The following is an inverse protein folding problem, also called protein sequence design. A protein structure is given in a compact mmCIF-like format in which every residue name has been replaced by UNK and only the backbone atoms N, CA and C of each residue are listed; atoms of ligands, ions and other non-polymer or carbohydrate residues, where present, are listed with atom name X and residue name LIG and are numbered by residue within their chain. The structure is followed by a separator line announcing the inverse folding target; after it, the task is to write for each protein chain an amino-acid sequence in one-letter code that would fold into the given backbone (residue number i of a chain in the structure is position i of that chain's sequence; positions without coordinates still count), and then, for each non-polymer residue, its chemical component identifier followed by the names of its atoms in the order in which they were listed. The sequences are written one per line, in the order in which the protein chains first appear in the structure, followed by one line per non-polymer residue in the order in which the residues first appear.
data_IF_223595406724
#
_entry.id   IF_223595406724
#
_cell.length_a   1.000
_cell.length_b   1.000
_cell.length_c   1.000
_cell.angle_alpha   90.00
_cell.angle_beta   90.00
_cell.angle_gamma   90.00
#
_symmetry.space_group_name_H-M   'P 1'
#
loop_
_entity.id
_entity.type
_entity.pdbx_description
1 polymer ?
#
# COMPACT_ATOMS: atom_id res chain seq x y z
N UNK A 1 13.51 -11.47 -6.99
CA UNK A 1 11.83 -11.99 -7.14
C UNK A 1 10.76 -11.25 -6.64
N UNK A 2 9.96 -10.97 -7.01
CA UNK A 2 9.11 -10.23 -6.39
C UNK A 2 7.25 -11.24 -6.21
N UNK A 3 6.81 -10.92 -5.06
CA UNK A 3 6.01 -11.82 -3.89
C UNK A 3 4.81 -11.36 -3.91
N UNK A 4 3.90 -11.66 -4.44
CA UNK A 4 2.46 -10.60 -3.99
C UNK A 4 2.21 -10.64 -2.88
N UNK A 5 1.73 -9.28 -2.83
CA UNK A 5 1.38 -8.50 -1.55
C UNK A 5 0.39 -8.21 -1.57
N UNK A 6 -0.67 -8.29 -2.68
CA UNK A 6 -1.94 -7.92 -2.32
C UNK A 6 -2.55 -9.52 -3.31
N UNK A 7 -3.79 -9.53 -2.94
CA UNK A 7 -4.80 -10.66 -3.32
C UNK A 7 -5.86 -10.38 -3.78
N UNK A 8 -6.90 -11.18 -4.31
CA UNK A 8 -8.21 -11.30 -4.58
C UNK A 8 -9.23 -11.19 -2.97
N UNK A 9 -10.77 -11.49 -3.52
CA UNK A 9 -11.59 -12.08 -2.66
C UNK A 9 -11.44 -13.53 -2.75
N UNK A 10 -12.18 -13.74 -1.86
CA UNK A 10 -12.79 -15.52 -2.31
C UNK A 10 -13.94 -15.99 -3.17
N UNK A 11 -14.32 -14.78 -3.95
CA UNK A 11 -15.30 -14.59 -5.10
C UNK A 11 -14.37 -14.76 -6.46
N UNK A 12 -12.99 -14.70 -6.18
CA UNK A 12 -12.20 -14.52 -7.25
C UNK A 12 -11.93 -13.15 -8.10
N UNK A 13 -12.65 -11.58 -7.03
CA UNK A 13 -12.93 -10.54 -7.74
C UNK A 13 -11.35 -10.25 -6.86
N UNK A 14 -11.23 -8.39 -7.90
CA UNK A 14 -10.05 -7.88 -6.84
C UNK A 14 -10.60 -6.79 -6.53
N UNK A 15 -11.69 -5.95 -6.63
CA UNK A 15 -12.74 -4.76 -6.18
C UNK A 15 -11.84 -3.83 -6.36
N UNK A 16 -11.72 -3.68 -7.34
CA UNK A 16 -10.47 -2.33 -7.42
C UNK A 16 -11.04 -0.66 -7.09
N UNK A 17 -12.38 -0.23 -7.48
CA UNK A 17 -12.71 0.77 -7.02
C UNK A 17 -13.05 0.69 -5.15
N UNK A 18 -13.60 -0.63 -4.68
CA UNK A 18 -13.60 -0.21 -3.00
C UNK A 18 -12.68 0.29 -2.38
N UNK A 19 -12.52 0.52 -1.16
CA UNK A 19 -11.95 0.95 0.26
C UNK A 19 -11.38 0.21 0.22
N UNK A 20 -9.77 0.08 0.72
CA UNK A 20 -8.75 -0.81 1.63
C UNK A 20 -8.76 -0.52 3.46
N UNK A 21 -9.43 -1.47 4.04
CA UNK A 21 -9.45 -1.39 5.31
C UNK A 21 -8.16 -1.46 6.33
N UNK A 22 -7.47 -1.34 6.62
CA UNK A 22 -6.90 -0.94 7.71
C UNK A 22 -5.94 -2.48 8.37
N UNK A 23 -7.00 -2.88 8.73
CA UNK A 23 -6.42 -4.58 8.84
C UNK A 23 -5.69 -4.99 7.28
N UNK A 24 -6.68 -5.03 6.31
CA UNK A 24 -6.17 -5.21 4.97
C UNK A 24 -4.43 -4.43 4.65
N UNK A 25 -4.33 -3.46 4.74
CA UNK A 25 -3.17 -2.74 4.42
C UNK A 25 -1.73 -3.05 5.84
N UNK A 26 -2.20 -3.27 6.60
CA UNK A 26 -1.65 -4.17 7.54
C UNK A 26 -1.05 -5.17 7.25
N UNK A 27 -1.88 -6.14 6.81
CA UNK A 27 -1.15 -7.64 5.93
C UNK A 27 -0.45 -7.29 4.87
N UNK A 28 -0.67 -5.80 4.33
CA UNK A 28 0.18 -5.78 2.40
C UNK A 28 1.84 -6.00 3.57
N UNK A 29 1.77 -4.61 4.09
CA UNK A 29 2.64 -4.43 5.11
C UNK A 29 3.62 -5.62 5.58
N UNK A 30 3.00 -6.23 6.51
CA UNK A 30 3.49 -7.59 7.31
C UNK A 30 4.23 -8.37 5.80
N UNK A 31 3.33 -8.43 4.91
CA UNK A 31 4.21 -9.65 3.98
C UNK A 31 4.92 -9.02 3.55
N UNK A 32 5.44 -7.55 3.12
CA UNK A 32 6.48 -7.17 2.73
C UNK A 32 7.76 -6.68 3.89
N UNK A 33 7.75 -7.12 5.04
CA UNK A 33 8.34 -7.23 5.92
C UNK A 33 9.86 -8.63 5.71
N UNK A 34 10.84 -8.16 5.38
CA UNK A 34 11.98 -9.07 5.37
C UNK A 34 12.17 -10.41 6.74
N UNK A 35 11.76 -9.36 8.02
CA UNK A 35 11.56 -10.47 9.60
C UNK A 35 10.24 -10.34 9.87
N UNK A 36 10.23 -11.40 10.01
CA UNK A 36 8.07 -11.35 10.06
C UNK A 36 8.14 -11.60 11.96
N UNK A 37 9.49 -12.37 12.66
CA UNK A 37 9.99 -13.15 13.84
C UNK A 37 9.65 -11.63 14.96
N UNK A 38 9.25 -10.74 14.58
CA UNK A 38 9.28 -9.36 15.21
C UNK A 38 8.84 -9.84 17.02
N UNK A 39 9.16 -9.35 18.27
CA UNK A 39 8.70 -9.98 19.25
C UNK A 39 7.28 -8.64 19.53
N UNK A 40 6.08 -8.96 19.41
CA UNK A 40 5.37 -7.96 19.33
C UNK A 40 4.76 -7.75 21.05
N UNK A 41 4.40 -6.45 20.98
CA UNK A 41 4.74 -5.96 22.54
C UNK A 41 2.88 -5.15 22.53
N UNK A 42 2.52 -4.69 21.16
CA UNK A 42 1.29 -3.75 21.42
C UNK A 42 0.46 -4.86 20.58
N UNK A 43 -0.97 -4.18 21.79
CA UNK A 43 -1.71 -5.07 21.41
C UNK A 43 -3.11 -3.79 21.40
N UNK A 44 -4.51 -4.29 21.21
CA UNK A 44 -4.99 -3.49 20.65
C UNK A 44 -6.68 -3.96 21.15
N UNK A 45 -7.58 -3.42 21.87
CA UNK A 45 -8.74 -4.02 22.54
C UNK A 45 -9.78 -4.89 21.77
N UNK A 46 -9.83 -4.15 19.99
CA UNK A 46 -10.12 -4.34 19.04
C UNK A 46 -10.02 -5.89 18.32
N UNK A 47 -8.53 -6.03 18.45
CA UNK A 47 -8.05 -6.63 17.70
C UNK A 47 -8.07 -8.23 18.67
N UNK A 48 -8.70 -9.43 17.94
CA UNK A 48 -8.63 -10.03 18.95
C UNK A 48 -7.63 -11.42 18.42
N UNK A 49 -6.84 -11.94 18.92
CA UNK A 49 -5.62 -12.60 19.22
C UNK A 49 -5.83 -13.36 18.14
N UNK A 50 -6.77 -14.34 17.90
CA UNK A 50 -6.87 -15.42 16.39
C UNK A 50 -7.57 -14.26 15.08
N UNK A 51 -8.14 -13.30 15.58
CA UNK A 51 -8.02 -12.32 14.00
C UNK A 51 -7.12 -12.85 12.82
N UNK A 52 -7.60 -13.03 11.56
CA UNK A 52 -6.24 -13.24 10.40
C UNK A 52 -5.27 -12.20 10.27
N UNK A 53 -5.38 -10.67 10.68
CA UNK A 53 -4.87 -9.78 10.83
C UNK A 53 -4.01 -9.28 11.93
N UNK A 54 -4.22 -10.09 12.95
CA UNK A 54 -3.81 -9.72 14.53
C UNK A 54 -2.19 -9.96 14.18
N UNK A 55 -2.02 -10.95 13.83
CA UNK A 55 0.04 -11.00 13.78
C UNK A 55 0.55 -9.54 12.97
N UNK A 56 -0.26 -9.26 12.28
CA UNK A 56 0.17 -8.01 11.45
C UNK A 56 0.03 -6.69 12.15
N UNK A 57 -0.83 -6.72 12.58
CA UNK A 57 -1.24 -5.40 13.52
C UNK A 57 -0.27 -5.47 14.79
N UNK A 58 -0.07 -6.32 15.16
CA UNK A 58 0.36 -6.23 16.83
C UNK A 58 2.48 -6.17 16.41
N UNK A 59 2.54 -6.91 15.74
CA UNK A 59 4.24 -6.22 14.77
C UNK A 59 4.35 -5.29 13.84
N UNK A 60 3.44 -4.60 13.34
CA UNK A 60 4.00 -3.05 12.83
C UNK A 60 3.39 -2.29 13.92
N UNK A 61 2.63 -2.43 14.76
CA UNK A 61 2.35 -1.58 15.75
C UNK A 61 3.31 -1.24 16.78
N UNK A 62 4.09 -2.30 17.07
CA UNK A 62 5.38 -2.87 17.83
C UNK A 62 6.66 -1.99 17.41
N UNK A 63 6.94 -2.12 16.00
CA UNK A 63 7.57 -1.57 14.98
C UNK A 63 7.70 0.09 14.97
N UNK A 64 6.40 0.47 15.70
CA UNK A 64 6.13 2.12 15.14
C UNK A 64 5.41 2.68 13.54
N UNK A 65 5.48 1.36 13.25
CA UNK A 65 4.97 1.54 11.67
C UNK A 65 3.75 1.91 11.27
N UNK A 66 2.92 1.19 12.61
CA UNK A 66 1.29 1.73 12.29
C UNK A 66 1.05 1.71 13.83
N UNK A 67 0.15 2.39 13.66
CA UNK A 67 -0.55 3.45 14.80
C UNK A 67 -2.41 2.97 15.33
N UNK A 68 -2.54 2.68 16.24
CA UNK A 68 -4.20 2.83 16.63
C UNK A 68 -4.49 3.97 16.16
N UNK A 69 -6.30 4.17 16.46
CA UNK A 69 -6.70 5.28 16.16
C UNK A 69 -6.47 5.81 17.62
N UNK A 70 -6.65 5.09 18.67
CA UNK A 70 -6.28 5.40 19.96
C UNK A 70 -5.13 4.71 20.87
N UNK A 71 -4.82 4.94 22.21
CA UNK A 71 -4.07 4.19 22.26
C UNK A 71 -4.37 2.61 22.92
N UNK A 72 -5.44 2.09 22.58
CA UNK A 72 -6.15 1.16 23.07
C UNK A 72 -6.93 0.76 21.88
N UNK A 73 -7.47 1.46 20.73
CA UNK A 73 -8.13 1.01 19.52
C UNK A 73 -7.61 0.80 18.22
N UNK A 74 -7.50 -0.21 17.40
CA UNK A 74 -6.96 -0.18 15.96
C UNK A 74 -8.13 0.21 14.94
N UNK A 75 -9.20 -0.48 15.11
CA UNK A 75 -10.36 -0.36 13.73
C UNK A 75 -9.89 -1.02 13.02
N UNK A 76 -9.55 -2.13 12.82
CA UNK A 76 -9.30 -3.23 11.58
C UNK A 76 -10.01 -2.93 10.41
N UNK A 77 -11.40 -2.80 10.58
CA UNK A 77 -12.53 -3.06 9.67
C UNK A 77 -12.76 -1.49 8.82
N UNK A 78 -12.42 -0.20 9.58
CA UNK A 78 -12.10 0.59 9.16
C UNK A 78 -11.22 0.88 7.86
N UNK A 79 -12.04 1.73 6.62
CA UNK A 79 -11.85 1.99 5.38
C UNK A 79 -10.17 2.81 6.22
N UNK A 80 -9.35 2.67 5.40
CA UNK A 80 -7.89 3.49 5.71
C UNK A 80 -7.85 4.59 4.92
N UNK A 81 -7.31 5.93 5.40
CA UNK A 81 -7.30 7.35 4.86
C UNK A 81 -6.07 7.26 4.55
N UNK A 82 -5.91 8.15 2.96
CA UNK A 82 -5.07 8.67 2.30
C UNK A 82 -3.98 9.49 3.08
N UNK A 83 -3.75 9.83 3.98
CA UNK A 83 -3.48 10.25 5.01
C UNK A 83 -2.37 9.15 5.86
N UNK A 84 -3.39 8.67 6.46
CA UNK A 84 -3.11 7.14 7.23
C UNK A 84 -2.15 6.16 6.32
N UNK A 85 -2.55 5.90 4.86
CA UNK A 85 -1.76 4.95 4.18
C UNK A 85 -0.62 5.49 3.77
N UNK A 86 -0.26 6.65 4.16
CA UNK A 86 1.15 7.60 3.58
C UNK A 86 2.06 7.80 4.73
N UNK A 87 1.61 7.91 6.03
CA UNK A 87 2.12 7.77 7.19
C UNK A 87 2.95 6.39 7.04
N UNK A 88 1.63 5.23 6.94
CA UNK A 88 2.70 3.92 7.09
C UNK A 88 3.82 3.74 6.14
N UNK A 89 3.46 4.09 4.81
CA UNK A 89 4.24 3.68 3.48
C UNK A 89 5.78 4.12 3.74
N UNK A 90 5.43 5.89 4.72
CA UNK A 90 6.97 6.38 5.08
C UNK A 90 7.72 6.03 5.77
N UNK A 91 6.98 5.62 6.95
CA UNK A 91 7.83 4.88 8.06
C UNK A 91 8.16 3.25 8.07
N UNK A 92 7.27 2.80 7.08
CA UNK A 92 8.00 1.37 6.93
C UNK A 92 9.19 1.34 6.13
N UNK A 93 9.41 2.44 5.11
CA UNK A 93 10.53 3.03 4.21
C UNK A 93 11.78 4.26 4.61
N UNK A 94 11.10 4.25 5.78
CA UNK A 94 12.11 5.56 7.20
C UNK A 94 12.47 6.37 6.18
N UNK A 95 11.71 6.85 5.54
CA UNK A 95 11.90 8.19 4.30
C UNK A 95 12.66 9.60 5.17
N UNK A 96 12.99 10.01 4.57
CA UNK A 96 13.34 11.52 5.32
C UNK A 96 12.54 12.56 5.41
N UNK A 97 12.25 13.75 5.87
CA UNK A 97 11.48 14.83 6.01
C UNK A 97 11.51 15.65 4.92
N UNK A 98 10.30 16.20 4.07
CA UNK A 98 10.50 16.64 3.01
C UNK A 98 9.35 18.34 3.26
N UNK A 99 8.97 18.73 2.13
CA UNK A 99 8.07 19.69 2.38
C UNK A 99 7.11 19.92 1.34
N UNK A 100 5.92 20.28 1.09
CA UNK A 100 4.89 19.92 0.18
C UNK A 100 3.74 21.29 0.23
N UNK A 101 3.35 21.96 -0.73
CA UNK A 101 2.02 22.76 -0.90
C UNK A 101 1.06 22.63 -0.79
N UNK A 102 0.22 21.41 -0.45
CA UNK A 102 -1.01 20.92 -0.33
C UNK A 102 -1.72 22.27 0.28
N UNK A 103 -2.94 22.57 -0.29
CA UNK A 103 -4.32 23.74 0.20
C UNK A 103 -4.64 23.45 1.42
N UNK A 104 -4.81 21.96 1.17
CA UNK A 104 -5.50 21.21 2.39
C UNK A 104 -4.63 20.40 3.50
N UNK A 105 -3.78 20.30 3.45
CA UNK A 105 -2.57 19.90 4.33
C UNK A 105 -1.75 20.81 4.91
N UNK A 106 -2.23 21.74 5.24
CA UNK A 106 -1.51 22.88 6.93
C UNK A 106 -0.43 22.09 7.39
N UNK A 107 0.99 23.10 7.59
CA UNK A 107 2.26 22.46 8.18
C UNK A 107 1.85 21.93 9.28
N UNK A 108 0.81 22.54 10.56
CA UNK A 108 0.29 21.97 11.57
C UNK A 108 -0.42 20.21 11.41
N UNK A 109 -0.46 20.33 10.28
CA UNK A 109 -1.63 18.88 10.13
C UNK A 109 -0.58 17.53 10.64
N UNK A 110 -1.06 16.31 11.67
CA UNK A 110 -0.43 15.21 12.13
C UNK A 110 0.24 14.58 11.21
N UNK A 111 -0.37 14.52 10.17
CA UNK A 111 0.73 13.54 8.50
C UNK A 111 1.32 14.59 7.72
N UNK A 112 1.64 15.52 7.96
CA UNK A 112 1.92 16.59 7.10
C UNK A 112 3.53 16.47 6.49
N UNK A 113 4.08 15.77 7.45
CA UNK A 113 5.85 15.51 7.17
C UNK A 113 5.73 14.01 6.28
N UNK A 114 4.87 13.08 6.78
CA UNK A 114 4.51 11.96 5.99
C UNK A 114 3.88 12.15 4.38
N UNK A 115 3.22 13.10 4.52
CA UNK A 115 2.56 13.27 3.35
C UNK A 115 3.63 14.20 2.14
N UNK A 116 4.24 14.93 2.51
CA UNK A 116 5.45 15.75 2.11
C UNK A 116 6.35 14.56 1.64
N UNK A 117 6.71 13.79 2.18
CA UNK A 117 7.47 12.77 2.10
C UNK A 117 7.21 11.95 1.10
N UNK A 118 5.95 11.29 1.10
CA UNK A 118 5.50 10.45 0.13
C UNK A 118 5.07 10.90 -1.36
N UNK A 119 4.81 12.49 -1.29
CA UNK A 119 4.52 12.87 -2.05
C UNK A 119 5.99 13.27 -3.29
N UNK A 120 6.90 14.10 -1.97
CA UNK A 120 8.19 14.57 -3.11
C UNK A 120 8.92 13.06 -3.48
N UNK A 121 8.91 12.15 -3.22
CA UNK A 121 8.91 10.56 -3.43
C UNK A 121 8.53 9.96 -4.73
N UNK A 122 7.24 10.72 -5.12
CA UNK A 122 6.62 10.41 -6.28
C UNK A 122 5.62 9.38 -5.83
N UNK A 123 5.24 8.82 -4.93
CA UNK A 123 4.05 7.63 -3.94
C UNK A 123 3.22 7.52 -4.38
N UNK A 124 2.77 9.56 -3.49
CA UNK A 124 1.26 10.03 -3.87
C UNK A 124 1.18 11.28 -4.50
N UNK A 125 0.29 11.17 -4.86
CA UNK A 125 0.30 12.41 -5.86
C UNK A 125 -1.21 13.14 -5.44
N UNK A 126 -1.11 14.42 -5.90
CA UNK A 126 -2.24 15.42 -4.99
C UNK A 126 -3.70 15.03 -6.87
N UNK A 127 -4.75 15.84 -6.65
CA UNK A 127 -5.78 15.74 -7.15
C UNK A 127 -5.61 16.26 -8.30
N UNK A 128 -4.45 16.68 -8.81
CA UNK A 128 -4.25 17.93 -9.70
C UNK A 128 -4.42 19.53 -9.75
N UNK A 129 -5.56 19.77 -8.34
CA UNK A 129 -5.82 21.04 -8.20
C UNK A 129 -5.02 21.22 -6.44
N UNK A 130 -3.96 21.24 -6.43
CA UNK A 130 -3.33 21.35 -5.17
C UNK A 130 -3.50 20.90 -4.05
N UNK A 131 -4.68 20.12 -3.69
CA UNK A 131 -5.28 19.39 -3.05
C UNK A 131 -4.88 17.97 -2.69
N UNK A 132 -4.41 17.15 -1.55
CA UNK A 132 -4.11 15.64 -1.36
C UNK A 132 -5.56 15.21 -0.77
N UNK A 133 -6.36 15.33 -0.43
CA UNK A 133 -7.56 15.25 0.05
C UNK A 133 -7.24 13.88 1.24
N UNK A 134 -6.69 14.11 2.15
CA UNK A 134 -6.00 13.62 3.65
C UNK A 134 -6.86 12.94 3.77
N UNK A 135 -8.34 12.85 4.33
CA UNK A 135 -9.37 12.41 4.66
C UNK A 135 -10.11 11.59 3.94
N UNK A 136 -9.54 11.38 2.65
CA UNK A 136 -10.57 10.86 1.90
C UNK A 136 -9.79 9.04 2.12
N UNK A 137 -10.91 8.03 1.83
CA UNK A 137 -10.64 6.65 1.92
C UNK A 137 -9.62 6.41 0.91
N UNK A 138 -8.53 5.75 0.78
CA UNK A 138 -8.29 4.80 -0.15
C UNK A 138 -8.76 3.75 -0.80
N UNK A 139 -8.66 3.79 -2.24
CA UNK A 139 -8.78 2.48 -3.15
C UNK A 139 -7.79 1.18 -2.93
N UNK A 140 -8.11 -0.23 -3.43
CA UNK A 140 -7.62 -1.28 -3.40
C UNK A 140 -6.24 -0.79 -4.63
N UNK A 141 -7.02 -0.23 -6.06
CA UNK A 141 -5.82 0.19 -7.13
C UNK A 141 -5.15 1.07 -6.56
N UNK A 142 -5.65 1.80 -5.94
CA UNK A 142 -4.80 3.24 -5.62
C UNK A 142 -3.02 2.82 -4.64
N UNK A 143 -4.00 1.23 -3.97
CA UNK A 143 -3.03 0.79 -2.57
C UNK A 143 -2.15 0.29 -3.31
N UNK A 144 -2.36 -0.50 -4.41
CA UNK A 144 -1.77 -1.23 -5.29
C UNK A 144 -0.34 -0.62 -5.94
N UNK A 145 -0.89 0.37 -6.69
CA UNK A 145 0.11 1.44 -7.29
C UNK A 145 1.16 2.27 -6.81
N UNK A 146 0.22 2.58 -5.26
CA UNK A 146 1.48 3.60 -4.20
C UNK A 146 2.65 2.62 -4.01
N UNK A 147 2.02 1.06 -3.69
CA UNK A 147 3.30 -0.29 -2.98
C UNK A 147 4.29 -0.38 -4.64
N UNK A 148 3.57 -0.52 -5.06
CA UNK A 148 4.52 -0.57 -6.77
C UNK A 148 5.58 0.18 -6.95
N UNK A 149 5.05 1.49 -6.90
CA UNK A 149 6.04 2.49 -6.82
C UNK A 149 7.39 2.89 -5.49
N UNK A 150 6.42 2.49 -4.12
CA UNK A 150 7.28 2.41 -2.83
C UNK A 150 8.13 1.40 -2.98
N UNK A 151 8.03 -0.02 -3.49
CA UNK A 151 9.04 -1.21 -3.51
C UNK A 151 9.98 -0.65 -5.38
N UNK A 152 9.56 0.41 -6.15
CA UNK A 152 10.36 0.29 -7.50
C UNK A 152 10.06 -0.76 -8.62
N UNK A 153 8.64 -1.13 -8.28
CA UNK A 153 8.61 -2.12 -9.44
C UNK A 153 8.05 -1.44 -10.42
N UNK A 154 8.12 -2.22 -11.57
CA UNK A 154 7.75 -1.78 -12.72
C UNK A 154 7.11 -2.96 -13.84
N UNK A 155 5.77 -2.87 -13.88
CA UNK A 155 4.96 -3.94 -14.93
C UNK A 155 5.21 -4.85 -16.07
N UNK A 156 5.88 -5.79 -16.43
CA UNK A 156 6.18 -5.83 -17.69
C UNK A 156 4.68 -5.53 -18.35
N UNK A 157 4.60 -4.85 -19.45
CA UNK A 157 3.54 -4.87 -19.98
C UNK A 157 3.42 -5.76 -21.13
N UNK A 158 4.69 -6.07 -21.74
CA UNK A 158 4.55 -7.25 -22.68
C UNK A 158 4.43 -8.66 -22.38
N UNK A 159 4.56 -8.87 -21.45
CA UNK A 159 4.49 -10.41 -20.51
C UNK A 159 3.17 -10.28 -20.18
N UNK A 160 2.45 -8.80 -19.24
CA UNK A 160 1.56 -8.97 -18.90
C UNK A 160 0.09 -9.06 -20.28
N UNK A 161 0.46 -8.48 -21.04
CA UNK A 161 -0.17 -8.04 -22.51
C UNK A 161 0.09 -9.66 -23.25
N UNK A 162 1.17 -10.53 -23.35
CA UNK A 162 1.23 -11.89 -23.32
C UNK A 162 0.20 -12.77 -22.70
N UNK A 163 -0.43 -12.91 -21.55
CA UNK A 163 -0.92 -13.74 -20.76
C UNK A 163 -0.32 -13.73 -19.44
N UNK A 164 0.63 -13.35 -18.79
CA UNK A 164 1.37 -13.18 -17.82
C UNK A 164 0.90 -12.99 -16.70
N UNK A 165 1.27 -13.56 -15.53
CA UNK A 165 0.58 -12.91 -14.12
C UNK A 165 -1.07 -13.14 -13.79
N UNK A 166 -1.54 -12.09 -12.64
CA UNK A 166 -3.04 -12.75 -12.11
C UNK A 166 -3.93 -12.18 -12.94
N UNK A 167 -5.09 -12.65 -13.12
CA UNK A 167 -6.52 -12.01 -14.01
C UNK A 167 -7.68 -11.75 -12.99
N UNK A 168 -8.14 -11.17 -13.03
CA UNK A 168 -9.54 -10.69 -12.43
C UNK A 168 -10.79 -10.45 -13.37
N UNK A 169 -11.92 -11.08 -12.76
CA UNK A 169 -13.01 -10.78 -14.42
C UNK A 169 -13.53 -9.31 -13.86
N UNK A 170 -13.44 -8.55 -12.73
CA UNK A 170 -13.66 -7.81 -12.59
C UNK A 170 -13.15 -6.29 -12.97
N UNK A 171 -11.62 -6.54 -13.49
CA UNK A 171 -10.67 -5.38 -13.75
C UNK A 171 -10.83 -5.88 -14.94
N UNK A 172 -10.74 -4.96 -16.46
CA UNK A 172 -10.76 -4.86 -17.38
C UNK A 172 -9.68 -4.51 -17.68
N UNK A 173 -8.68 -4.95 -18.86
CA UNK A 173 -7.88 -4.44 -19.45
C UNK A 173 -7.71 -2.87 -20.06
N UNK A 174 -8.50 -2.32 -20.13
CA UNK A 174 -8.53 -0.68 -20.21
C UNK A 174 -9.06 0.01 -18.92
N UNK A 175 -8.72 -0.47 -17.72
CA UNK A 175 -8.97 -0.09 -16.29
C UNK A 175 -7.42 0.51 -16.63
N UNK A 176 -7.49 1.49 -15.25
CA UNK A 176 -6.67 2.54 -15.31
C UNK A 176 -5.07 1.82 -14.53
N UNK A 177 -5.58 1.22 -13.90
CA UNK A 177 -4.76 0.62 -12.76
C UNK A 177 -4.30 -0.86 -12.79
N UNK A 178 -4.88 -1.49 -14.28
CA UNK A 178 -5.01 -3.08 -14.64
C UNK A 178 -3.55 -3.40 -14.60
N UNK A 179 -2.07 -2.96 -15.03
CA UNK A 179 -1.00 -3.14 -14.81
C UNK A 179 -0.76 -3.30 -13.16
N UNK A 180 -0.79 -2.13 -12.51
CA UNK A 180 -0.26 -2.17 -11.28
C UNK A 180 -0.88 -3.09 -10.16
N UNK A 181 -2.52 -3.44 -10.32
CA UNK A 181 -2.73 -4.95 -10.45
C UNK A 181 -2.49 -6.48 -10.55
N UNK A 182 -1.91 -6.12 -11.37
CA UNK A 182 -1.18 -7.40 -12.09
C UNK A 182 -0.22 -7.41 -11.43
N UNK A 183 0.90 -6.57 -11.07
CA UNK A 183 1.83 -6.68 -10.34
C UNK A 183 1.56 -6.65 -8.93
N UNK A 184 0.79 -6.36 -8.45
CA UNK A 184 0.96 -6.13 -6.97
C UNK A 184 0.30 -7.79 -6.55
N UNK A 185 -0.38 -8.55 -7.30
CA UNK A 185 -0.86 -10.01 -7.24
C UNK A 185 -0.43 -11.12 -7.90
N UNK A 186 0.98 -10.69 -8.36
CA UNK A 186 1.27 -12.12 -9.17
C UNK A 186 2.43 -12.36 -8.75
N UNK A 187 3.44 -13.61 -8.55
CA UNK A 187 4.68 -13.66 -7.71
C UNK A 187 5.01 -14.02 -9.50
N UNK A 188 6.26 -13.42 -9.33
CA UNK A 188 7.55 -13.62 -10.40
C UNK A 188 8.83 -13.47 -9.97
N UNK A 189 9.84 -13.63 -11.13
CA UNK A 189 11.05 -13.28 -11.23
C UNK A 189 11.28 -12.49 -12.20
N UNK A 190 12.24 -11.60 -12.00
CA UNK A 190 12.51 -10.16 -13.28
C UNK A 190 13.50 -10.41 -13.76
N UNK A 191 13.92 -9.49 -14.59
CA UNK A 191 15.60 -8.96 -15.00
C UNK A 191 15.33 -7.77 -15.22
N UNK A 192 16.30 -6.56 -14.85
CA UNK A 192 16.01 -5.44 -15.01
C UNK A 192 16.83 -5.28 -16.27
N UNK A 193 16.13 -4.63 -17.44
CA UNK A 193 16.87 -3.81 -18.39
C UNK A 193 17.14 -2.49 -18.19
N UNK A 194 18.53 -2.21 -18.14
CA UNK A 194 19.00 -1.03 -17.96
C UNK A 194 19.07 0.40 -19.27
N UNK A 195 18.80 -0.40 -20.31
CA UNK A 195 18.91 0.15 -21.85
C UNK A 195 17.43 1.06 -21.73
N UNK A 196 16.19 -0.15 -21.38
CA UNK A 196 14.83 0.62 -21.04
C UNK A 196 14.54 0.78 -20.38
N UNK A 197 15.27 0.78 -19.15
CA UNK A 197 14.54 1.27 -17.69
C UNK A 197 13.25 0.47 -16.96
N UNK A 198 13.20 -0.68 -17.35
CA UNK A 198 11.60 -1.78 -16.97
C UNK A 198 12.06 -3.02 -16.72
N UNK A 199 11.79 -3.40 -15.88
CA UNK A 199 11.48 -5.01 -15.56
C UNK A 199 11.13 -5.63 -17.29
N UNK A 200 11.85 -6.99 -17.27
CA UNK A 200 11.06 -8.47 -17.53
C UNK A 200 11.13 -9.48 -16.67
N UNK A 201 9.80 -10.37 -16.78
CA UNK A 201 9.26 -11.04 -16.20
C UNK A 201 9.84 -12.31 -16.87
N UNK A 202 10.45 -12.97 -16.15
CA UNK A 202 11.30 -14.65 -16.41
C UNK A 202 10.19 -15.62 -16.11
#
# INVERSE_FOLDING_TARGET
DHTAFMVGDNKGNFRPNDSITRAEVAQIFYRLLKDQNVQSTKKFDDVADNAWYAPAVDTLASMGILNGTSQTTFEPNRSITRAEFAAISTRFAKLPSASVSFTDVPAGYWAYDNIAAAATFGWCVGNGRGQFNPRSAITRTETAAIVNRMLGRLADFDAIDAGAGRRFPDVSKTFWGFYDIVEATSEHTYTFDSELLHEKWN
#
